data_IF_957785588847
#
_entry.id   IF_957785588847
#
_cell.length_a   1.000
_cell.length_b   1.000
_cell.length_c   1.000
_cell.angle_alpha   90.00
_cell.angle_beta   90.00
_cell.angle_gamma   90.00
#
_symmetry.space_group_name_H-M   'P 1'
#
loop_
_entity.id
_entity.type
_entity.pdbx_description
1 polymer ?
#
# COMPACT_ATOMS: atom_id res chain seq x y z
N UNK A 1 -10.69 25.62 -0.37
CA UNK A 1 -10.72 24.81 -1.56
C UNK A 1 -10.74 23.15 -0.75
N UNK A 2 -11.20 22.71 -1.78
CA UNK A 2 -11.65 21.33 -1.30
C UNK A 2 -10.63 20.70 -1.97
N UNK A 3 -10.05 19.26 -1.98
CA UNK A 3 -9.10 18.65 -3.03
C UNK A 3 -9.72 17.45 -3.11
N UNK A 4 -10.11 16.46 -4.00
CA UNK A 4 -10.82 15.04 -4.50
C UNK A 4 -10.04 14.07 -5.05
N UNK A 5 -9.03 13.16 -4.25
CA UNK A 5 -8.90 12.24 -5.35
C UNK A 5 -9.84 11.68 -6.01
N UNK A 6 -9.78 11.69 -7.50
CA UNK A 6 -10.88 10.77 -8.40
C UNK A 6 -10.52 9.62 -8.78
N UNK A 7 -8.87 9.63 -8.72
CA UNK A 7 -8.60 7.91 -9.64
C UNK A 7 -7.24 7.43 -7.89
N UNK A 8 -7.19 6.11 -7.52
CA UNK A 8 -6.61 5.80 -6.89
C UNK A 8 -5.23 4.51 -7.52
N UNK A 9 -5.89 4.51 -8.82
CA UNK A 9 -5.74 3.20 -9.76
C UNK A 9 -5.33 2.27 -9.02
N UNK A 10 -3.98 1.39 -8.91
CA UNK A 10 -3.57 0.44 -8.33
C UNK A 10 -3.54 0.19 -6.68
N UNK A 11 -4.05 1.48 -6.31
CA UNK A 11 -3.75 1.63 -4.57
C UNK A 11 -5.26 2.15 -4.00
N UNK A 12 -5.87 1.36 -4.31
CA UNK A 12 -7.61 1.14 -3.90
C UNK A 12 -7.43 0.99 -2.36
N UNK A 13 -6.73 0.94 -1.56
CA UNK A 13 -6.04 0.65 -0.09
C UNK A 13 -6.59 2.03 0.34
N UNK A 14 -5.65 3.09 -0.48
CA UNK A 14 -5.74 4.62 0.21
C UNK A 14 -7.37 4.87 0.18
N UNK A 15 -7.88 4.73 -0.58
CA UNK A 15 -9.72 5.59 -0.93
C UNK A 15 -10.32 5.50 0.77
N UNK A 16 -9.92 4.77 1.68
CA UNK A 16 -10.32 4.83 2.97
C UNK A 16 -9.54 5.52 3.99
N UNK A 17 -8.09 6.02 3.60
CA UNK A 17 -6.75 6.16 4.83
C UNK A 17 -6.71 7.66 4.69
N UNK A 18 -6.82 8.42 3.38
CA UNK A 18 -6.62 9.35 2.71
C UNK A 18 -7.60 10.24 3.17
N UNK A 19 -7.33 11.32 3.69
CA UNK A 19 -7.86 12.81 3.65
C UNK A 19 -7.10 13.95 3.35
N UNK A 20 -7.40 14.29 2.17
CA UNK A 20 -6.49 15.13 1.51
C UNK A 20 -7.02 16.70 1.89
N UNK A 21 -5.69 17.72 2.69
CA UNK A 21 -6.45 18.81 2.77
C UNK A 21 -5.40 19.81 1.55
N UNK A 22 -5.59 20.98 1.47
CA UNK A 22 -5.17 21.77 0.37
C UNK A 22 -3.37 22.05 0.91
N UNK A 23 -3.54 21.91 2.39
CA UNK A 23 -2.08 22.14 2.68
C UNK A 23 -0.93 21.22 2.39
N UNK A 24 -1.39 20.17 2.26
CA UNK A 24 -0.61 18.48 2.07
C UNK A 24 -0.06 18.02 0.57
N UNK A 25 -0.24 19.45 -0.07
CA UNK A 25 -0.20 18.94 -1.74
C UNK A 25 1.65 18.33 -1.84
N UNK A 26 2.58 19.28 -1.44
CA UNK A 26 3.86 18.76 -1.27
C UNK A 26 3.57 17.23 -1.16
N UNK A 27 3.25 16.50 -0.16
CA UNK A 27 3.30 15.64 0.83
C UNK A 27 2.73 14.52 0.21
N UNK A 28 1.64 14.94 -0.66
CA UNK A 28 1.06 13.65 -1.84
C UNK A 28 1.31 13.91 -2.37
N UNK A 29 2.42 14.88 -3.45
CA UNK A 29 2.96 14.61 -4.71
C UNK A 29 4.35 14.10 -4.17
N UNK A 30 5.08 13.39 -3.23
CA UNK A 30 5.97 13.02 -2.56
C UNK A 30 5.53 11.37 -2.80
N UNK A 31 4.70 11.20 -2.24
CA UNK A 31 3.72 9.87 -1.51
C UNK A 31 3.76 9.06 -3.31
N UNK A 32 2.87 10.07 -3.85
CA UNK A 32 2.22 9.60 -5.78
C UNK A 32 3.88 9.49 -6.32
N UNK A 33 4.80 9.88 -6.25
CA UNK A 33 6.05 9.80 -6.60
C UNK A 33 6.60 8.40 -6.46
N UNK A 34 6.99 8.14 -5.12
CA UNK A 34 7.18 6.88 -4.54
C UNK A 34 6.79 5.75 -5.49
N UNK A 35 4.92 6.16 -4.80
CA UNK A 35 4.05 4.97 -5.63
C UNK A 35 4.13 4.20 -6.75
N UNK A 36 4.68 5.46 -7.99
CA UNK A 36 5.32 4.93 -8.91
C UNK A 36 5.97 4.35 -9.46
N UNK A 37 6.98 4.02 -8.79
CA UNK A 37 8.40 3.87 -8.79
C UNK A 37 8.53 2.08 -8.20
N UNK A 38 7.42 1.75 -7.54
CA UNK A 38 7.20 0.73 -6.95
C UNK A 38 6.92 -0.66 -8.25
N UNK A 39 7.99 -1.49 -8.02
CA UNK A 39 7.46 -2.98 -8.75
C UNK A 39 6.32 -3.31 -8.24
N UNK A 40 6.20 -4.79 -9.20
CA UNK A 40 4.70 -5.74 -8.48
C UNK A 40 4.61 -6.03 -7.14
N UNK A 41 6.23 -6.45 -6.82
CA UNK A 41 6.49 -7.66 -5.25
C UNK A 41 6.14 -6.29 -3.93
N UNK A 42 6.92 -5.00 -4.69
CA UNK A 42 6.77 -3.76 -3.69
C UNK A 42 5.34 -3.18 -3.64
N UNK A 43 4.75 -3.12 -4.75
CA UNK A 43 2.92 -3.03 -4.55
C UNK A 43 2.38 -3.98 -3.62
N UNK A 44 2.27 -5.01 -3.59
CA UNK A 44 1.63 -6.06 -2.75
C UNK A 44 2.61 -5.54 -1.04
N UNK A 45 3.82 -5.61 -1.19
CA UNK A 45 4.43 -4.93 -0.21
C UNK A 45 3.88 -3.67 0.81
N UNK A 46 4.20 -2.67 -0.02
CA UNK A 46 2.81 -1.60 0.68
C UNK A 46 1.56 -1.62 0.68
N UNK A 47 0.63 -2.56 0.30
CA UNK A 47 -0.68 -2.44 0.42
C UNK A 47 -0.83 -3.23 1.82
N UNK A 48 0.13 -4.28 2.13
CA UNK A 48 0.24 -5.43 3.56
C UNK A 48 0.46 -4.01 4.55
N UNK A 49 1.50 -3.14 4.22
CA UNK A 49 1.94 -2.36 5.45
C UNK A 49 0.67 -1.49 5.72
N UNK A 50 -0.29 -1.09 4.99
CA UNK A 50 -1.01 0.16 4.98
C UNK A 50 -1.82 -0.79 5.95
N UNK A 51 -2.52 -2.10 5.66
CA UNK A 51 -3.46 -2.86 6.16
C UNK A 51 -3.05 -3.43 7.80
N UNK A 52 -1.79 -3.80 7.82
CA UNK A 52 -1.16 -4.04 9.46
C UNK A 52 -1.27 -2.21 10.10
N UNK A 53 -1.39 -1.36 8.86
CA UNK A 53 -1.22 -0.04 10.34
C UNK A 53 -2.60 0.16 10.30
N UNK A 54 -3.57 -0.26 9.59
CA UNK A 54 -5.17 -0.08 9.46
C UNK A 54 -5.61 -0.55 11.12
N UNK A 55 -5.12 -2.08 10.89
CA UNK A 55 -5.45 -2.61 12.11
C UNK A 55 -5.13 -2.25 13.08
N UNK A 56 -4.18 -1.21 13.65
CA UNK A 56 -3.85 -0.46 14.46
C UNK A 56 -4.38 0.52 14.79
N UNK A 57 -4.59 1.42 13.72
CA UNK A 57 -5.34 2.62 13.78
C UNK A 57 -6.25 2.85 12.98
N UNK A 58 -7.23 3.96 13.53
CA UNK A 58 -8.52 4.19 12.38
C UNK A 58 -8.06 4.81 11.04
N UNK A 59 -7.01 5.91 11.47
CA UNK A 59 -6.31 6.77 10.13
C UNK A 59 -5.10 6.67 9.99
N UNK A 60 -4.74 6.48 8.82
CA UNK A 60 -3.46 6.65 8.69
C UNK A 60 -2.75 8.28 7.84
N UNK A 61 -2.20 8.89 8.58
CA UNK A 61 -1.09 10.25 7.89
C UNK A 61 -0.33 10.18 6.66
N UNK A 62 -0.40 11.15 6.18
CA UNK A 62 -0.06 11.72 4.56
C UNK A 62 1.53 10.73 4.94
N UNK A 63 2.42 11.52 6.39
CA UNK A 63 3.61 11.74 6.91
C UNK A 63 3.64 9.86 6.80
N UNK A 64 2.59 8.89 7.32
CA UNK A 64 2.78 7.66 7.72
C UNK A 64 2.75 6.82 6.27
N UNK A 65 2.00 7.33 5.49
CA UNK A 65 1.77 6.61 4.09
C UNK A 65 3.15 6.57 3.37
N UNK A 66 4.16 7.85 3.50
CA UNK A 66 5.05 8.01 3.33
C UNK A 66 6.67 6.89 3.56
N UNK A 67 6.15 6.97 4.60
CA UNK A 67 7.64 6.01 6.08
C UNK A 67 7.54 4.54 5.26
N UNK A 68 5.97 4.42 5.08
CA UNK A 68 5.50 2.88 4.31
C UNK A 68 5.58 2.78 3.57
N UNK A 69 5.77 3.57 2.48
CA UNK A 69 6.18 3.36 1.39
C UNK A 69 8.04 3.43 0.75
N UNK A 70 8.48 4.25 1.55
CA UNK A 70 9.85 4.12 1.92
C UNK A 70 10.37 2.13 2.68
N UNK A 71 9.28 1.46 3.22
CA UNK A 71 9.39 1.02 4.18
C UNK A 71 9.45 -0.68 3.29
N UNK A 72 9.04 -0.59 2.16
CA UNK A 72 8.75 -1.73 1.61
C UNK A 72 9.90 -3.33 1.18
N UNK A 73 10.70 -2.56 1.15
CA UNK A 73 12.14 -4.03 1.37
C UNK A 73 12.25 -4.69 2.37
N UNK A 74 11.37 -3.86 3.99
CA UNK A 74 11.19 -3.96 4.97
C UNK A 74 10.10 -5.56 5.25
N UNK A 75 10.01 -5.95 3.94
CA UNK A 75 8.39 -6.78 4.18
C UNK A 75 9.37 -8.47 3.44
N UNK A 76 9.13 -9.43 3.59
CA UNK A 76 8.56 -10.46 3.22
C UNK A 76 7.49 -10.83 1.94
N UNK A 77 6.82 -11.15 0.79
CA UNK A 77 5.98 -11.18 0.14
C UNK A 77 5.94 -12.61 -0.13
N UNK A 78 5.15 -13.15 -0.15
CA UNK A 78 4.56 -14.66 -0.83
C UNK A 78 3.44 -14.48 -1.51
N UNK A 79 3.97 -14.07 -3.26
CA UNK A 79 2.91 -13.61 -4.27
C UNK A 79 2.00 -14.78 -4.25
N UNK A 80 0.78 -14.31 -4.95
CA UNK A 80 -0.13 -15.38 -5.06
C UNK A 80 -0.81 -16.23 -3.70
N UNK A 81 -0.36 -16.26 -2.62
CA UNK A 81 -0.70 -16.49 -1.70
C UNK A 81 -1.87 -15.80 -0.75
N UNK A 82 -3.03 -16.01 -0.56
CA UNK A 82 -4.15 -15.14 -0.08
C UNK A 82 -4.97 -16.03 1.04
N UNK A 83 -4.98 -17.13 1.43
CA UNK A 83 -5.24 -18.01 2.38
C UNK A 83 -4.18 -18.47 3.04
N UNK A 84 -4.78 -18.87 4.59
CA UNK A 84 -3.88 -20.09 5.43
C UNK A 84 -3.53 -21.11 5.11
N UNK A 85 -4.54 -21.96 4.00
CA UNK A 85 -3.98 -23.16 3.70
C UNK A 85 -3.08 -23.16 2.59
N UNK A 86 -3.03 -21.87 1.85
CA UNK A 86 -2.27 -21.97 0.53
C UNK A 86 -0.80 -21.49 1.17
N UNK A 87 -0.84 -20.57 2.59
CA UNK A 87 0.64 -20.42 3.36
C UNK A 87 1.23 -21.25 4.02
N UNK A 88 0.23 -22.24 4.95
CA UNK A 88 0.54 -23.87 5.55
C UNK A 88 1.50 -24.58 4.56
N UNK A 89 0.62 -24.40 3.08
CA UNK A 89 1.20 -25.76 1.87
C UNK A 89 2.77 -24.96 1.41
N UNK A 90 2.68 -23.71 1.75
CA UNK A 90 4.26 -22.90 1.13
C UNK A 90 4.97 -23.01 1.98
N UNK A 91 4.52 -23.07 3.29
CA UNK A 91 5.64 -23.11 4.74
C UNK A 91 5.85 -24.89 4.81
N UNK A 92 5.23 -25.42 4.60
CA UNK A 92 5.22 -26.82 4.70
C UNK A 92 6.52 -27.59 3.20
N UNK A 93 6.40 -27.04 2.54
CA UNK A 93 7.07 -27.18 1.25
C UNK A 93 8.36 -26.66 0.96
N UNK A 94 8.48 -25.53 1.71
CA UNK A 94 9.67 -24.69 1.77
C UNK A 94 10.55 -24.99 2.60
N UNK A 95 10.21 -26.02 3.61
CA UNK A 95 10.97 -26.45 4.88
C UNK A 95 11.14 -25.21 6.13
N UNK A 96 10.09 -24.56 6.22
CA UNK A 96 9.57 -23.55 7.00
C UNK A 96 8.83 -24.63 8.24
N UNK A 97 8.41 -25.51 8.19
CA UNK A 97 7.88 -26.00 9.46
C UNK A 97 8.60 -27.72 9.44
N UNK A 98 9.57 -27.58 10.53
CA UNK A 98 10.49 -28.32 10.56
C UNK A 98 9.50 -30.28 10.97
N UNK A 99 9.18 -29.80 11.78
CA UNK A 99 7.96 -30.72 11.84
C UNK A 99 7.08 -32.14 10.93
N UNK A 100 7.37 -31.62 9.45
CA UNK A 100 7.47 -31.88 8.18
C UNK A 100 8.32 -32.73 7.70
N UNK A 101 10.29 -32.38 7.80
CA UNK A 101 10.82 -32.65 7.36
C UNK A 101 11.43 -34.20 7.55
N UNK A 102 11.40 -35.11 6.90
CA UNK A 102 11.09 -36.57 6.58
C UNK A 102 9.47 -37.32 6.28
N UNK A 103 9.16 -36.67 6.25
CA UNK A 103 8.14 -37.24 6.23
C UNK A 103 7.59 -37.93 4.46
N UNK A 104 6.53 -38.96 5.01
CA UNK A 104 6.28 -39.34 3.17
C UNK A 104 5.32 -39.06 2.66
N UNK A 105 5.13 -38.81 1.63
CA UNK A 105 4.51 -38.08 0.37
C UNK A 105 3.04 -38.17 1.02
N UNK A 106 2.28 -39.33 1.57
CA UNK A 106 1.28 -39.74 1.83
C UNK A 106 1.08 -38.93 3.09
N UNK A 107 2.06 -38.78 4.09
CA UNK A 107 1.82 -38.52 5.42
C UNK A 107 1.58 -36.55 4.80
N UNK A 108 2.30 -36.32 4.43
CA UNK A 108 2.53 -34.94 3.86
C UNK A 108 1.10 -34.18 3.09
N UNK A 109 0.37 -34.92 2.77
CA UNK A 109 -0.86 -34.99 1.83
C UNK A 109 -2.08 -34.81 2.97
N UNK A 110 -1.86 -35.13 3.82
CA UNK A 110 -2.43 -35.53 5.43
C UNK A 110 -2.36 -34.31 5.92
N UNK A 111 -1.63 -33.37 6.24
CA UNK A 111 -1.21 -32.17 6.71
C UNK A 111 -2.68 -31.48 6.86
N UNK A 112 -2.91 -30.80 7.72
CA UNK A 112 -4.09 -29.31 7.90
C UNK A 112 -2.80 -28.20 7.54
N UNK A 113 -3.32 -27.98 6.06
CA UNK A 113 -2.20 -27.15 5.81
C UNK A 113 -2.93 -25.60 6.63
N UNK A 114 -4.41 -25.45 6.68
CA UNK A 114 -4.98 -24.38 7.07
C UNK A 114 -4.80 -24.14 8.76
N UNK A 115 -4.43 -25.07 8.99
CA UNK A 115 -3.78 -24.84 10.83
C UNK A 115 -2.20 -24.08 10.39
N UNK A 116 -2.11 -25.00 10.16
CA UNK A 116 -0.08 -24.57 9.46
C UNK A 116 -0.05 -23.77 9.36
N UNK A 117 -1.13 -22.83 8.59
CA UNK A 117 -0.64 -21.48 7.58
C UNK A 117 -1.64 -20.13 8.75
N UNK A 118 -2.27 -20.84 9.28
CA UNK A 118 -3.03 -19.52 10.64
C UNK A 118 -2.39 -20.09 11.45
N UNK A 119 -1.42 -20.95 12.40
CA UNK A 119 -0.25 -20.82 13.27
C UNK A 119 0.90 -19.95 12.60
N UNK A 120 1.75 -19.87 11.60
CA UNK A 120 2.54 -19.05 11.03
C UNK A 120 2.24 -17.74 10.82
N UNK A 121 1.09 -17.12 10.21
CA UNK A 121 0.07 -16.13 10.17
C UNK A 121 0.00 -15.02 11.52
N UNK A 122 -0.52 -16.17 12.58
CA UNK A 122 -0.55 -15.41 14.03
C UNK A 122 0.57 -15.38 14.53
N UNK A 123 1.66 -15.73 14.77
CA UNK A 123 3.10 -16.05 14.89
C UNK A 123 3.60 -14.90 14.11
N UNK A 124 3.42 -14.45 13.32
CA UNK A 124 4.45 -13.49 12.72
C UNK A 124 3.68 -12.19 12.32
N UNK A 125 2.73 -12.14 13.07
CA UNK A 125 1.91 -11.29 12.46
C UNK A 125 1.27 -10.59 10.87
N UNK A 126 1.40 -11.25 9.89
CA UNK A 126 1.26 -10.96 8.49
C UNK A 126 0.15 -10.86 8.32
N UNK A 127 -0.56 -10.23 7.29
CA UNK A 127 -1.47 -10.34 6.66
C UNK A 127 -1.89 -10.61 4.43
N UNK A 128 -2.86 -10.99 4.17
CA UNK A 128 -3.20 -11.07 3.07
C UNK A 128 -3.23 -9.63 2.32
N UNK A 129 -3.27 -9.49 0.95
CA UNK A 129 -2.85 -8.71 0.17
C UNK A 129 -4.23 -9.55 -0.79
N UNK A 130 -5.42 -8.91 -0.70
CA UNK A 130 -6.42 -9.74 -2.02
C UNK A 130 -6.00 -9.38 -3.29
N UNK A 131 -6.33 -9.98 -4.34
CA UNK A 131 -6.30 -9.38 -5.59
C UNK A 131 -7.18 -8.38 -5.89
N UNK A 132 -6.31 -7.18 -5.70
CA UNK A 132 -7.36 -5.78 -6.24
C UNK A 132 -7.60 -5.84 -8.49
N UNK A 133 -7.92 -4.90 -8.72
CA UNK A 133 -8.04 -4.49 -10.11
C UNK A 133 -6.51 -4.69 -10.79
N UNK A 134 -5.33 -4.53 -10.34
CA UNK A 134 -4.41 -4.86 -10.47
C UNK A 134 -3.79 -6.48 -10.67
N UNK A 135 -4.69 -7.09 -9.89
CA UNK A 135 -4.28 -8.74 -9.92
C UNK A 135 -3.16 -9.35 -9.29
N UNK A 136 -2.77 -8.24 -8.73
CA UNK A 136 -1.61 -8.56 -7.42
C UNK A 136 -2.18 -8.99 -6.50
N UNK A 137 -1.62 -10.05 -5.76
CA UNK A 137 -2.07 -10.59 -4.82
C UNK A 137 -1.02 -11.33 -3.84
N UNK A 138 -0.96 -11.25 -2.16
CA UNK A 138 -0.12 -12.07 -1.46
C UNK A 138 -0.05 -12.19 -0.46
N UNK A 139 0.75 -12.76 0.87
CA UNK A 139 0.95 -12.39 1.97
C UNK A 139 1.85 -11.93 2.24
N UNK A 140 2.42 -11.11 3.41
CA UNK A 140 3.18 -9.76 3.76
C UNK A 140 3.33 -10.13 4.83
N UNK A 141 4.35 -9.99 4.77
CA UNK A 141 5.23 -10.26 6.69
C UNK A 141 5.96 -9.29 6.80
N UNK A 142 6.38 -8.38 7.71
CA UNK A 142 6.93 -7.37 8.48
C UNK A 142 8.31 -8.47 8.83
N UNK A 143 9.57 -7.60 8.86
CA UNK A 143 10.95 -8.55 8.99
C UNK A 143 11.72 -7.63 9.93
N UNK A 144 11.54 -6.68 9.68
CA UNK A 144 12.38 -5.64 10.02
C UNK A 144 11.94 -4.13 10.51
N UNK A 145 12.28 -2.86 11.25
CA UNK A 145 12.05 -1.94 12.27
C UNK A 145 11.80 -1.08 10.44
N UNK A 146 10.63 -0.55 10.69
CA UNK A 146 9.99 0.52 9.80
C UNK A 146 10.95 1.72 9.25
N UNK A 147 11.47 2.21 7.75
CA UNK A 147 12.31 3.67 7.55
C UNK A 147 11.23 4.73 7.69
N UNK A 148 12.00 5.75 7.88
CA UNK A 148 11.24 7.23 8.23
C UNK A 148 11.75 7.63 6.44
N UNK A 149 10.50 8.17 6.02
CA UNK A 149 11.07 8.61 4.94
C UNK A 149 11.57 10.05 4.94
N UNK A 150 12.04 10.72 4.09
CA UNK A 150 13.17 11.45 4.36
C UNK A 150 12.13 13.00 4.43
N UNK A 151 12.58 14.21 5.35
CA UNK A 151 11.68 15.05 4.93
C UNK A 151 11.60 16.35 3.97
N UNK A 152 10.56 16.50 3.50
CA UNK A 152 10.37 17.34 1.96
C UNK A 152 11.20 18.88 2.53
N UNK A 153 12.21 19.02 2.07
CA UNK A 153 12.35 20.35 2.09
C UNK A 153 12.37 21.69 0.86
N UNK A 154 11.43 22.33 1.16
CA UNK A 154 10.82 22.95 0.07
C UNK A 154 11.81 23.90 -1.06
N UNK A 155 13.45 23.58 -0.88
CA UNK A 155 14.02 23.74 -1.77
C UNK A 155 15.00 23.19 -2.82
N UNK A 156 14.15 22.16 -2.84
CA UNK A 156 14.31 21.03 -3.98
C UNK A 156 13.88 20.90 -5.62
N UNK A 157 13.65 22.01 -6.64
CA UNK A 157 12.82 22.04 -7.72
C UNK A 157 12.43 20.97 -8.09
N UNK A 158 11.13 20.67 -7.49
CA UNK A 158 10.48 18.92 -7.98
C UNK A 158 10.09 19.24 -9.25
N UNK A 159 11.00 18.07 -10.03
CA UNK A 159 10.62 17.66 -11.27
C UNK A 159 9.07 17.65 -11.11
N UNK A 160 8.01 17.66 -12.43
CA UNK A 160 6.61 17.39 -12.35
C UNK A 160 6.79 15.88 -12.69
N UNK A 161 7.11 14.92 -12.25
CA UNK A 161 6.81 13.39 -12.02
C UNK A 161 5.37 13.11 -12.87
N UNK A 162 4.58 13.98 -12.54
CA UNK A 162 3.05 13.88 -12.71
C UNK A 162 1.66 14.75 -13.51
N UNK A 163 1.31 14.38 -14.07
CA UNK A 163 0.48 15.69 -14.43
C UNK A 163 -1.30 15.24 -13.74
N UNK A 164 -1.46 16.42 -11.78
CA UNK A 164 -2.55 16.07 -11.42
C UNK A 164 -3.26 16.74 -11.98
N UNK A 165 -4.34 16.24 -12.47
CA UNK A 165 -5.82 16.97 -12.37
C UNK A 165 -6.58 17.32 -11.47
N UNK A 166 -6.36 18.72 -11.21
CA UNK A 166 -7.10 19.18 -10.05
C UNK A 166 -8.46 19.68 -10.27
N UNK A 167 -9.40 19.10 -9.68
CA UNK A 167 -10.98 19.78 -10.31
C UNK A 167 -11.06 20.90 -9.10
N UNK A 168 -11.23 22.12 -9.30
CA UNK A 168 -11.48 23.18 -8.17
C UNK A 168 -12.53 23.75 -8.50
N UNK A 169 -13.68 23.27 -7.12
CA UNK A 169 -14.93 23.68 -7.16
C UNK A 169 -14.96 24.61 -6.04
N UNK A 170 -15.56 25.94 -6.65
CA UNK A 170 -15.78 27.63 -5.20
C UNK A 170 -17.21 27.12 -5.19
N UNK A 171 -17.49 27.03 -4.10
CA UNK A 171 -18.27 26.85 -3.26
C UNK A 171 -19.04 28.40 -3.00
N UNK A 172 -19.67 29.42 -3.69
CA UNK A 172 -19.55 30.60 -2.99
C UNK A 172 -21.38 30.65 -2.56
N UNK A 173 -21.71 30.67 -1.67
CA UNK A 173 -23.27 30.22 -1.16
C UNK A 173 -24.18 31.82 -1.69
N UNK A 174 -23.62 32.73 -2.51
CA UNK A 174 -24.52 33.92 -3.30
C UNK A 174 -24.22 34.45 -3.91
N UNK A 175 -23.73 33.79 -5.38
CA UNK A 175 -23.93 34.52 -6.39
C UNK A 175 -24.40 32.94 -7.79
N UNK A 176 -24.68 33.26 -8.56
CA UNK A 176 -24.94 32.34 -9.78
C UNK A 176 -24.09 32.25 -10.86
N UNK A 177 -23.22 31.94 -10.20
CA UNK A 177 -22.30 31.71 -11.53
C UNK A 177 -22.17 30.07 -12.13
N UNK A 178 -22.56 29.64 -12.92
CA UNK A 178 -22.65 27.93 -13.75
C UNK A 178 -21.17 29.02 -14.48
N UNK A 179 -20.14 28.34 -14.10
CA UNK A 179 -18.87 28.17 -14.89
C UNK A 179 -18.08 27.26 -13.89
N UNK A 180 -17.63 26.01 -14.69
CA UNK A 180 -16.43 24.80 -14.12
C UNK A 180 -15.50 25.29 -15.45
N UNK A 181 -14.95 25.79 -14.85
CA UNK A 181 -13.47 26.61 -15.13
C UNK A 181 -12.39 25.03 -14.70
N UNK A 182 -11.98 24.53 -15.37
CA UNK A 182 -10.76 23.23 -15.23
C UNK A 182 -9.69 24.61 -15.62
N UNK A 183 -8.87 24.39 -14.46
CA UNK A 183 -7.64 24.91 -14.53
C UNK A 183 -6.45 23.95 -14.63
N UNK A 184 -6.17 23.79 -16.15
CA UNK A 184 -4.62 23.01 -16.43
C UNK A 184 -3.46 24.06 -15.76
N UNK A 185 -2.93 23.75 -14.37
CA UNK A 185 -2.09 24.01 -13.49
C UNK A 185 -0.75 23.61 -14.76
N UNK A 186 -0.16 23.83 -15.34
CA UNK A 186 0.95 23.29 -15.96
C UNK A 186 2.26 24.03 -14.85
N UNK A 187 2.71 23.59 -14.28
CA UNK A 187 4.32 24.55 -13.46
C UNK A 187 5.22 24.03 -14.60
N UNK A 188 5.63 25.35 -14.91
CA UNK A 188 6.73 25.29 -15.50
C UNK A 188 8.09 24.49 -15.08
N UNK A 189 8.63 23.79 -15.75
CA UNK A 189 10.35 23.11 -15.50
C UNK A 189 11.29 24.74 -15.57
N UNK A 190 11.49 24.83 -14.87
CA UNK A 190 12.93 25.82 -15.29
C UNK A 190 14.11 25.17 -14.68
#
# INVERSE_FOLDING_TARGET
LYLEITDYRDFEVLRSSLVCSATNLLELNDLAERLSRLNEVQRIAFEGLVRVDFQKQESITLKRLRDLAESVDCCHVVESVVSDGQLGRFYAENGFVPEVEGMSDAAFELLDFEKVGKMARMGECGVYVPSGISGLCGYVVQHSDLKSAPEITLNQPVEPAYTIHLRLTAHHDNLPFAGTDVVDLKLPAE
#
